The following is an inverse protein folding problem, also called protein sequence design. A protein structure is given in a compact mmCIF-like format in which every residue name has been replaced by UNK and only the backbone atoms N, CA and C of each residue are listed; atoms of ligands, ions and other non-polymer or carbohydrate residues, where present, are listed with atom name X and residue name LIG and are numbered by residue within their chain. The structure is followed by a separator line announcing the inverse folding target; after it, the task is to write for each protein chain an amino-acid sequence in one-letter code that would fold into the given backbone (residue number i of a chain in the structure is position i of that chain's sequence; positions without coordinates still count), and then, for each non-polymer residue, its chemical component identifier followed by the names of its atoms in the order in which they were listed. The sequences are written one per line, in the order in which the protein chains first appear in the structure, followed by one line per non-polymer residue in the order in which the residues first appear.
data_IF_392575374018
#
_entry.id   IF_392575374018
#
_cell.length_a   1.000
_cell.length_b   1.000
_cell.length_c   1.000
_cell.angle_alpha   90.00
_cell.angle_beta   90.00
_cell.angle_gamma   90.00
#
_symmetry.space_group_name_H-M   'P 1'
#
loop_
_entity.id
_entity.type
_entity.pdbx_description
1 polymer ?
#
# COMPACT_ATOMS: atom_id res chain seq x y z
N UNK A 1 -10.88 -25.67 23.56
CA UNK A 1 -11.31 -26.61 22.71
C UNK A 1 -10.21 -27.00 21.79
N UNK A 2 -9.68 -28.46 21.68
CA UNK A 2 -8.70 -29.25 21.15
C UNK A 2 -9.58 -29.97 19.95
N UNK A 3 -9.19 -28.83 19.03
CA UNK A 3 -9.86 -29.88 17.67
C UNK A 3 -9.04 -31.28 17.16
N UNK A 4 -7.70 -31.09 17.45
CA UNK A 4 -7.31 -32.89 17.15
C UNK A 4 -7.03 -33.02 19.07
N UNK A 5 -6.98 -34.65 18.88
CA UNK A 5 -6.37 -36.14 20.20
C UNK A 5 -5.52 -35.07 20.49
N UNK A 6 -5.30 -35.09 21.51
CA UNK A 6 -3.86 -34.74 22.01
C UNK A 6 -3.18 -36.18 22.52
N UNK A 7 -1.41 -35.88 21.55
CA UNK A 7 -0.64 -36.84 21.76
C UNK A 7 -0.74 -37.46 20.08
N UNK A 8 -1.43 -37.30 19.16
CA UNK A 8 -1.57 -37.19 18.13
C UNK A 8 -0.25 -36.89 17.08
N UNK A 9 0.75 -37.09 16.97
CA UNK A 9 2.15 -36.44 15.90
C UNK A 9 1.57 -36.90 14.42
N UNK A 10 1.70 -35.81 13.80
CA UNK A 10 1.66 -35.50 12.43
C UNK A 10 2.76 -35.33 11.55
N UNK A 11 2.85 -36.42 10.65
CA UNK A 11 4.47 -36.26 9.39
C UNK A 11 4.57 -35.17 8.77
N UNK A 12 5.06 -33.85 9.42
CA UNK A 12 5.14 -32.42 8.10
C UNK A 12 6.15 -33.19 7.90
N UNK A 13 7.77 -33.37 8.17
CA UNK A 13 8.52 -33.17 7.57
C UNK A 13 9.10 -34.44 6.93
N UNK A 14 8.44 -35.17 6.88
CA UNK A 14 8.11 -36.54 5.43
C UNK A 14 7.44 -35.95 4.07
N UNK A 15 7.16 -34.85 3.99
CA UNK A 15 6.22 -33.97 3.36
C UNK A 15 6.65 -32.96 2.39
N UNK A 16 7.93 -32.68 3.29
CA UNK A 16 8.64 -30.90 3.20
C UNK A 16 9.17 -30.89 1.94
N UNK A 17 9.70 -32.33 0.89
CA UNK A 17 10.10 -32.20 -0.58
C UNK A 17 9.23 -31.59 -1.21
N UNK A 18 7.75 -31.83 -1.48
CA UNK A 18 6.66 -31.66 -2.22
C UNK A 18 6.35 -30.04 -1.75
N UNK A 19 6.00 -29.88 -0.42
CA UNK A 19 5.74 -28.20 -0.41
C UNK A 19 7.12 -27.31 -0.43
N UNK A 20 8.08 -27.61 -0.32
CA UNK A 20 9.18 -26.64 -1.03
C UNK A 20 9.00 -26.69 -2.09
N UNK A 21 8.85 -27.50 -3.03
CA UNK A 21 9.21 -27.68 -4.55
C UNK A 21 7.60 -26.82 -4.59
N UNK A 22 6.54 -26.58 -4.11
CA UNK A 22 5.03 -25.79 -4.28
C UNK A 22 5.69 -24.16 -3.76
N UNK A 23 6.28 -24.05 -2.74
CA UNK A 23 6.56 -22.89 -2.28
C UNK A 23 7.92 -21.94 -3.28
N UNK A 24 8.44 -22.79 -3.96
CA UNK A 24 9.49 -22.87 -4.65
C UNK A 24 8.41 -22.17 -6.33
N UNK A 25 8.01 -23.18 -6.69
CA UNK A 25 7.25 -22.66 -7.81
C UNK A 25 6.36 -21.13 -7.89
N UNK A 26 5.40 -20.82 -6.14
CA UNK A 26 4.50 -19.89 -6.07
C UNK A 26 5.94 -18.57 -6.29
N UNK A 27 6.79 -18.86 -5.52
CA UNK A 27 7.73 -17.46 -5.01
C UNK A 27 8.57 -17.37 -6.59
N UNK A 28 9.31 -18.37 -7.56
CA UNK A 28 9.87 -17.78 -8.90
C UNK A 28 8.86 -17.63 -9.40
N UNK A 29 7.50 -18.01 -9.60
CA UNK A 29 6.17 -17.33 -10.27
C UNK A 29 5.64 -16.43 -10.25
N UNK A 30 6.11 -15.83 -8.55
CA UNK A 30 5.56 -14.23 -8.53
C UNK A 30 6.99 -13.37 -8.66
N UNK A 31 7.94 -14.06 -8.23
CA UNK A 31 9.57 -13.29 -9.27
C UNK A 31 9.10 -12.74 -10.73
N UNK A 32 9.18 -13.88 -11.74
CA UNK A 32 8.73 -13.58 -12.81
C UNK A 32 7.11 -12.72 -13.09
N UNK A 33 6.24 -13.00 -12.45
CA UNK A 33 4.85 -12.24 -13.01
C UNK A 33 5.03 -10.55 -12.32
N UNK A 34 6.39 -10.49 -11.52
CA UNK A 34 6.63 -9.27 -11.00
C UNK A 34 7.64 -8.63 -12.07
N UNK A 35 8.13 -8.88 -12.79
CA UNK A 35 8.43 -8.65 -13.68
C UNK A 35 7.88 -8.65 -15.56
N UNK A 36 7.27 -9.64 -15.99
CA UNK A 36 6.26 -9.62 -16.91
C UNK A 36 5.27 -10.27 -16.16
N UNK A 37 3.83 -9.27 -16.56
CA UNK A 37 4.04 -8.38 -17.06
C UNK A 37 4.28 -6.65 -16.11
N UNK A 38 4.37 -7.44 -14.54
CA UNK A 38 4.80 -6.21 -13.83
C UNK A 38 3.65 -5.88 -12.61
N UNK A 39 3.55 -5.29 -11.51
CA UNK A 39 3.07 -4.58 -10.80
C UNK A 39 2.32 -3.53 -10.91
N UNK A 40 1.06 -3.75 -11.03
CA UNK A 40 -0.26 -2.49 -11.76
C UNK A 40 0.03 -1.44 -10.30
N UNK A 41 0.63 -0.49 -10.66
CA UNK A 41 0.93 0.56 -9.36
C UNK A 41 -0.15 1.40 -9.41
N UNK A 42 -1.11 1.45 -8.05
CA UNK A 42 -2.07 2.59 -7.88
C UNK A 42 -1.42 4.31 -8.14
N UNK A 43 -2.23 5.02 -8.20
CA UNK A 43 -2.36 6.50 -8.39
C UNK A 43 -1.45 7.37 -7.18
N UNK A 44 -1.01 6.51 -6.10
CA UNK A 44 -0.14 6.94 -4.86
C UNK A 44 1.17 6.50 -5.39
N UNK A 45 1.37 5.73 -6.18
CA UNK A 45 2.82 5.41 -6.50
C UNK A 45 2.98 6.41 -7.93
N UNK A 46 2.11 6.40 -9.33
CA UNK A 46 2.46 6.37 -10.48
C UNK A 46 2.17 8.16 -10.19
N UNK A 47 1.35 8.44 -9.69
CA UNK A 47 0.56 10.02 -9.42
C UNK A 47 -0.50 9.85 -10.29
N UNK A 48 -1.58 11.02 -10.13
CA UNK A 48 -2.50 11.07 -11.34
C UNK A 48 -3.95 11.48 -10.73
N UNK A 49 -4.88 11.61 -11.06
CA UNK A 49 -6.22 12.19 -10.85
C UNK A 49 -6.59 11.15 -10.63
N UNK A 50 -7.36 10.61 -9.24
CA UNK A 50 -8.54 9.36 -9.37
C UNK A 50 -9.92 10.15 -9.17
N UNK A 51 -10.84 9.63 -9.50
CA UNK A 51 -12.22 9.80 -9.63
C UNK A 51 -12.90 9.15 -9.72
N UNK A 52 -13.69 8.59 -8.61
CA UNK A 52 -15.09 7.54 -8.08
C UNK A 52 -16.47 8.12 -8.36
N UNK A 53 -16.89 7.85 -9.55
CA UNK A 53 -18.31 8.12 -10.19
C UNK A 53 -19.34 7.18 -10.13
N UNK A 54 -20.26 7.28 -9.16
CA UNK A 54 -21.48 6.60 -9.66
C UNK A 54 -22.36 6.84 -10.62
N UNK A 55 -22.51 6.10 -11.57
CA UNK A 55 -23.03 6.88 -12.67
C UNK A 55 -24.69 6.01 -12.60
N UNK A 56 -25.46 6.94 -13.14
CA UNK A 56 -27.04 6.74 -12.76
C UNK A 56 -27.79 6.08 -13.85
N UNK A 57 -27.24 6.09 -14.37
CA UNK A 57 -28.07 4.91 -15.58
C UNK A 57 -26.65 3.55 -16.09
N UNK A 58 -27.40 2.78 -16.74
CA UNK A 58 -26.42 1.38 -17.04
C UNK A 58 -25.29 1.81 -18.29
N UNK A 59 -24.28 1.20 -17.39
CA UNK A 59 -22.83 2.06 -18.82
C UNK A 59 -21.76 0.98 -18.56
N UNK A 60 -21.45 0.27 -19.38
CA UNK A 60 -20.45 -0.30 -19.70
C UNK A 60 -18.69 0.20 -19.11
N UNK A 61 -17.86 -0.14 -19.00
CA UNK A 61 -16.47 0.06 -18.42
C UNK A 61 -15.65 0.71 -19.75
N UNK A 62 -16.06 -0.19 -20.90
CA UNK A 62 -15.71 0.74 -21.95
C UNK A 62 -16.17 1.46 -22.93
N UNK A 63 -17.27 2.09 -22.62
CA UNK A 63 -17.95 3.18 -22.95
C UNK A 63 -17.50 3.85 -22.11
N UNK A 64 -17.31 3.97 -20.69
CA UNK A 64 -16.57 4.98 -20.03
C UNK A 64 -15.46 5.66 -20.06
N UNK A 65 -14.89 4.52 -21.04
CA UNK A 65 -12.90 4.73 -20.97
C UNK A 65 -13.14 5.36 -22.52
N UNK A 66 -14.01 5.13 -23.39
CA UNK A 66 -14.19 6.00 -24.51
C UNK A 66 -14.25 7.24 -24.54
N UNK A 67 -15.53 7.62 -23.70
CA UNK A 67 -15.97 8.99 -23.14
C UNK A 67 -14.76 9.55 -22.31
N UNK A 68 -13.94 8.96 -21.83
CA UNK A 68 -13.32 10.02 -20.54
C UNK A 68 -11.67 10.36 -21.93
N UNK A 69 -11.92 9.56 -23.03
CA UNK A 69 -10.53 9.40 -23.72
C UNK A 69 -11.20 10.88 -24.77
N UNK A 70 -12.30 10.81 -25.06
CA UNK A 70 -13.00 11.67 -25.81
C UNK A 70 -13.55 13.22 -24.98
N UNK A 71 -13.53 13.28 -24.07
CA UNK A 71 -13.48 14.59 -23.49
C UNK A 71 -11.58 14.84 -23.06
N UNK A 72 -11.17 14.71 -23.67
CA UNK A 72 -9.29 14.89 -23.86
C UNK A 72 -8.21 14.33 -22.53
N UNK A 73 -8.56 13.31 -21.78
CA UNK A 73 -7.87 12.43 -21.19
C UNK A 73 -7.11 11.44 -21.50
N UNK A 74 -6.00 11.28 -21.78
CA UNK A 74 -4.88 10.46 -22.46
C UNK A 74 -5.25 8.61 -21.63
N UNK A 75 -4.96 7.81 -22.22
CA UNK A 75 -5.04 6.65 -21.53
C UNK A 75 -5.86 6.60 -20.21
N UNK A 76 -6.57 6.31 -19.65
CA UNK A 76 -7.85 6.14 -18.70
C UNK A 76 -7.39 5.19 -18.20
N UNK A 77 -7.76 4.31 -16.81
CA UNK A 77 -7.53 3.11 -15.87
C UNK A 77 -9.04 3.35 -15.75
N UNK A 78 -9.63 2.48 -16.38
CA UNK A 78 -11.27 2.45 -16.13
C UNK A 78 -11.59 1.29 -15.19
N UNK A 79 -11.77 1.12 -13.82
CA UNK A 79 -12.28 0.25 -13.12
C UNK A 79 -13.56 -0.04 -11.89
N UNK A 80 -14.32 -1.11 -12.61
CA UNK A 80 -15.79 -1.06 -12.46
C UNK A 80 -15.65 -1.36 -10.83
N UNK A 81 -16.13 -0.78 -9.87
CA UNK A 81 -16.50 -1.23 -8.55
C UNK A 81 -17.49 -2.18 -8.45
N UNK A 82 -17.59 -3.09 -7.48
CA UNK A 82 -18.77 -3.81 -7.13
C UNK A 82 -19.12 -3.79 -6.20
N UNK A 83 -20.30 -2.84 -6.14
CA UNK A 83 -21.30 -2.17 -4.90
C UNK A 83 -22.72 -2.93 -5.08
N UNK A 84 -22.81 -3.21 -4.63
CA UNK A 84 -24.64 -3.86 -4.53
C UNK A 84 -25.26 -2.69 -4.43
N UNK A 85 -25.10 -1.61 -3.85
CA UNK A 85 -26.09 0.12 -3.61
C UNK A 85 -25.52 1.09 -4.77
N UNK A 86 -24.42 0.29 -5.34
CA UNK A 86 -24.74 0.80 -7.07
C UNK A 86 -23.91 0.12 -8.25
N UNK A 87 -24.65 -0.12 -8.63
CA UNK A 87 -24.11 -1.25 -9.87
C UNK A 87 -23.55 -0.51 -10.84
N UNK A 88 -23.31 1.09 -11.04
CA UNK A 88 -22.71 1.42 -12.02
C UNK A 88 -21.69 2.15 -11.36
N UNK A 89 -20.71 1.87 -10.56
CA UNK A 89 -19.92 2.49 -9.70
C UNK A 89 -18.66 2.31 -10.48
N UNK A 90 -17.79 3.48 -10.61
CA UNK A 90 -16.47 3.11 -11.61
C UNK A 90 -15.43 4.14 -10.83
N UNK A 91 -13.99 3.79 -10.81
CA UNK A 91 -12.96 4.83 -10.70
C UNK A 91 -12.09 4.86 -11.35
N UNK A 92 -12.05 6.14 -12.04
CA UNK A 92 -11.68 6.93 -13.02
C UNK A 92 -9.92 7.11 -12.55
N UNK A 93 -9.11 6.85 -13.42
CA UNK A 93 -7.57 7.38 -13.29
C UNK A 93 -7.35 7.77 -14.54
N UNK A 94 -6.57 9.12 -14.47
CA UNK A 94 -6.23 9.35 -15.66
C UNK A 94 -4.50 10.39 -15.30
N UNK A 95 -3.62 10.47 -16.24
CA UNK A 95 -2.33 10.96 -15.19
C UNK A 95 -1.80 11.80 -15.64
N UNK A 96 -3.29 12.90 -15.91
CA UNK A 96 -3.16 14.63 -16.04
C UNK A 96 -3.22 14.92 -14.16
N UNK A 97 -2.38 15.57 -13.86
CA UNK A 97 -2.49 16.26 -12.30
C UNK A 97 -2.24 17.48 -12.33
N UNK A 98 -3.62 18.51 -11.70
CA UNK A 98 -3.87 20.04 -11.58
C UNK A 98 -2.37 20.37 -10.67
N UNK A 99 -1.50 20.50 -11.46
CA UNK A 99 -0.29 20.68 -10.89
C UNK A 99 0.37 22.21 -12.04
N UNK A 100 -0.35 22.96 -10.99
CA UNK A 100 0.16 24.73 -11.23
C UNK A 100 1.90 24.29 -12.04
N UNK A 101 2.13 25.01 -13.37
CA UNK A 101 3.88 24.96 -13.46
C UNK A 101 4.32 25.80 -12.77
N UNK A 102 5.55 25.67 -12.52
CA UNK A 102 6.59 26.89 -11.97
C UNK A 102 6.15 28.31 -12.90
N UNK A 103 6.14 28.28 -13.76
CA UNK A 103 6.03 29.66 -15.16
C UNK A 103 4.23 30.02 -14.23
N UNK A 104 3.31 29.46 -14.73
CA UNK A 104 1.78 29.34 -13.64
C UNK A 104 2.07 29.95 -12.36
N UNK A 105 2.74 29.85 -11.61
CA UNK A 105 3.22 29.91 -10.30
C UNK A 105 3.35 31.53 -9.94
N UNK A 106 4.67 31.73 -10.62
CA UNK A 106 5.23 33.09 -10.87
C UNK A 106 3.84 33.88 -11.79
N UNK A 107 3.06 33.65 -13.04
CA UNK A 107 2.08 34.34 -13.35
C UNK A 107 0.92 34.78 -12.12
N UNK A 108 0.59 33.68 -11.27
CA UNK A 108 -0.18 33.76 -10.49
C UNK A 108 0.35 34.67 -9.07
N UNK A 109 1.46 34.57 -8.60
CA UNK A 109 1.94 35.24 -7.72
C UNK A 109 2.04 36.76 -8.20
N UNK A 110 2.33 37.10 -9.11
CA UNK A 110 1.91 38.37 -9.89
C UNK A 110 1.03 39.09 -9.87
N UNK A 111 -0.07 38.11 -10.46
CA UNK A 111 -1.44 38.74 -10.16
C UNK A 111 -2.37 38.57 -9.16
N UNK A 112 -1.48 37.96 -7.85
CA UNK A 112 -2.26 38.45 -6.79
C UNK A 112 -1.12 39.26 -5.70
N UNK A 113 -0.30 40.22 -7.01
CA UNK A 113 -0.10 41.32 -6.24
C UNK A 113 1.14 40.83 -4.98
N UNK A 114 1.88 39.39 -5.10
CA UNK A 114 3.08 38.84 -4.18
C UNK A 114 4.36 39.87 -4.24
N UNK A 115 4.61 40.09 -3.29
CA UNK A 115 5.66 41.33 -2.84
C UNK A 115 6.65 41.39 -3.62
N UNK A 116 7.72 40.04 -3.41
CA UNK A 116 8.98 39.46 -4.21
C UNK A 116 8.54 38.82 -5.60
N UNK A 117 7.63 39.49 -6.17
CA UNK A 117 7.38 39.00 -7.68
C UNK A 117 6.98 40.48 -8.55
N UNK A 118 6.42 41.36 -8.02
CA UNK A 118 6.04 42.64 -8.31
C UNK A 118 7.46 43.46 -8.84
N UNK A 119 7.05 43.73 -10.00
CA UNK A 119 8.24 44.82 -10.76
C UNK A 119 7.29 46.19 -9.77
N UNK A 120 8.22 47.31 -9.85
CA UNK A 120 8.28 48.43 -9.32
C UNK A 120 7.21 49.15 -9.38
N UNK A 121 6.79 49.20 -11.09
CA UNK A 121 6.23 49.92 -12.12
C UNK A 121 4.44 49.34 -11.56
N UNK A 122 4.22 48.27 -10.78
CA UNK A 122 3.04 47.39 -10.65
C UNK A 122 2.46 47.65 -8.87
N UNK A 123 3.50 48.03 -7.99
CA UNK A 123 3.17 48.16 -6.69
C UNK A 123 1.97 49.28 -6.47
N UNK A 124 1.68 50.12 -7.40
CA UNK A 124 0.53 50.97 -7.13
C UNK A 124 -0.72 50.87 -8.12
N UNK A 125 -1.00 49.60 -8.47
CA UNK A 125 -1.97 48.99 -8.94
C UNK A 125 -2.80 47.41 -8.50
N UNK A 126 -2.09 47.85 -7.39
CA UNK A 126 -2.30 46.65 -6.30
C UNK A 126 -2.82 46.98 -4.58
N UNK A 127 -3.67 47.13 -4.62
CA UNK A 127 -4.32 47.41 -3.19
C UNK A 127 -3.62 47.00 -2.13
N UNK A 128 -3.76 47.27 -0.58
CA UNK A 128 -3.10 46.79 0.02
C UNK A 128 -4.32 45.59 0.43
N UNK A 129 -5.37 46.00 0.45
CA UNK A 129 -6.50 44.64 0.78
C UNK A 129 -6.67 43.26 -0.86
N UNK A 130 -5.55 43.52 -1.19
CA UNK A 130 -5.72 42.80 -2.22
C UNK A 130 -4.35 42.24 -3.01
N UNK A 131 -2.96 42.58 -1.57
CA UNK A 131 -1.44 42.45 -2.44
C UNK A 131 -0.98 41.74 -1.08
N UNK A 132 -0.75 40.15 -2.14
CA UNK A 132 -0.35 38.86 -1.38
C UNK A 132 1.26 39.07 -0.30
N UNK A 133 1.44 38.91 0.61
CA UNK A 133 2.43 39.14 1.69
C UNK A 133 2.78 37.58 1.50
N UNK A 134 1.93 36.20 1.21
CA UNK A 134 2.66 35.03 1.17
C UNK A 134 1.60 34.28 0.27
N UNK A 135 1.85 33.46 -0.55
CA UNK A 135 1.30 32.53 -1.55
C UNK A 135 2.45 31.33 -1.15
N UNK A 136 1.37 30.65 -0.45
CA UNK A 136 1.04 29.19 -0.65
C UNK A 136 0.74 28.45 -1.92
N UNK A 137 0.88 27.42 -2.61
CA UNK A 137 0.71 26.57 -3.17
C UNK A 137 0.38 24.84 -2.94
N UNK A 138 -0.93 24.40 -2.78
CA UNK A 138 -1.40 22.97 -2.58
C UNK A 138 -0.07 22.64 -3.20
N UNK A 139 0.13 20.88 -3.24
CA UNK A 139 1.14 20.50 -3.76
C UNK A 139 0.30 19.49 -4.98
N UNK A 140 -0.89 19.53 -5.46
CA UNK A 140 -1.73 19.46 -6.16
C UNK A 140 -1.98 20.58 -6.98
N UNK A 141 -1.83 21.58 -6.92
CA UNK A 141 -2.27 22.41 -7.83
C UNK A 141 -3.95 23.05 -7.92
N UNK A 142 -4.92 22.31 -6.85
CA UNK A 142 -6.05 22.87 -6.71
C UNK A 142 -6.43 23.97 -5.58
N UNK A 143 -5.33 24.53 -5.17
CA UNK A 143 -5.67 25.22 -3.94
C UNK A 143 -4.30 25.83 -3.51
N UNK A 144 -4.72 27.62 -3.72
CA UNK A 144 -4.03 28.72 -3.31
C UNK A 144 -4.23 29.39 -1.72
N UNK A 145 -2.92 29.37 -0.90
CA UNK A 145 -3.57 29.66 0.35
C UNK A 145 -2.58 31.02 0.54
N UNK A 146 -3.32 32.13 0.72
CA UNK A 146 -2.73 33.65 0.91
C UNK A 146 -2.73 33.99 2.29
N UNK A 147 -1.57 35.30 2.27
CA UNK A 147 -1.99 36.32 3.39
C UNK A 147 -1.61 37.57 3.07
N UNK A 148 -2.35 38.46 3.69
CA UNK A 148 -2.96 39.72 3.60
C UNK A 148 -2.31 40.82 4.52
N UNK A 149 -1.74 41.43 5.04
CA UNK A 149 -1.45 42.66 6.20
C UNK A 149 -2.65 43.19 6.51
N UNK A 150 -3.75 43.25 5.49
CA UNK A 150 -5.02 44.14 5.80
C UNK A 150 -6.35 42.78 5.87
N UNK A 151 -7.46 43.26 5.84
CA UNK A 151 -8.73 42.20 5.49
C UNK A 151 -8.73 42.54 4.44
N UNK A 152 -9.02 41.18 3.66
CA UNK A 152 -8.47 40.48 2.39
C UNK A 152 -9.73 41.30 1.64
N UNK A 153 -9.56 41.66 0.13
CA UNK A 153 -11.02 42.14 -0.66
C UNK A 153 -11.02 40.60 -1.21
N UNK A 154 -11.73 39.99 -1.08
CA UNK A 154 -12.60 38.55 -1.65
C UNK A 154 -12.49 38.92 -3.07
N UNK A 155 -13.34 39.98 -3.91
CA UNK A 155 -14.01 39.79 -4.84
C UNK A 155 -12.28 40.56 -5.48
N UNK A 156 -11.95 41.63 -5.40
CA UNK A 156 -10.11 42.06 -6.12
C UNK A 156 -9.79 40.40 -6.06
N UNK A 157 -9.07 39.66 -5.25
CA UNK A 157 -8.63 38.56 -5.17
C UNK A 157 -9.15 37.68 -6.34
N UNK A 158 -10.26 37.52 -6.32
CA UNK A 158 -11.10 36.63 -7.36
C UNK A 158 -10.74 36.91 -8.65
N UNK A 159 -10.99 38.03 -9.02
CA UNK A 159 -10.62 38.98 -10.29
C UNK A 159 -9.25 38.92 -10.63
N UNK A 160 -8.49 39.29 -9.47
CA UNK A 160 -7.03 38.80 -9.97
C UNK A 160 -6.69 37.24 -10.54
N UNK A 161 -6.86 36.32 -9.42
CA UNK A 161 -6.72 34.82 -9.98
C UNK A 161 -7.68 34.58 -11.73
N UNK A 162 -8.79 35.24 -12.03
CA UNK A 162 -9.51 34.88 -13.03
C UNK A 162 -8.94 35.75 -14.51
N UNK A 163 -7.93 36.82 -13.93
CA UNK A 163 -7.38 37.06 -14.78
C UNK A 163 -5.82 36.60 -15.80
N UNK A 164 -5.37 35.40 -15.24
CA UNK A 164 -4.18 34.30 -15.39
C UNK A 164 -5.21 33.58 -16.28
N UNK A 165 -4.58 33.78 -17.56
CA UNK A 165 -5.13 32.78 -18.58
C UNK A 165 -5.28 30.87 -18.16
N UNK A 166 -6.09 30.17 -18.18
CA UNK A 166 -6.06 28.80 -17.88
C UNK A 166 -6.51 28.79 -16.54
N UNK A 167 -6.88 29.44 -15.96
CA UNK A 167 -6.89 29.58 -14.76
C UNK A 167 -8.71 29.80 -14.15
N UNK A 168 -9.34 28.67 -13.63
CA UNK A 168 -10.92 28.48 -13.23
C UNK A 168 -11.00 28.08 -11.81
N UNK A 169 -11.79 28.93 -11.21
CA UNK A 169 -11.90 28.49 -9.86
C UNK A 169 -12.97 27.53 -9.77
N UNK A 170 -12.84 26.88 -8.61
CA UNK A 170 -14.31 25.98 -8.46
C UNK A 170 -15.46 26.93 -8.05
N UNK A 171 -16.68 26.10 -8.26
CA UNK A 171 -17.84 26.72 -8.05
C UNK A 171 -17.94 26.19 -6.86
N UNK A 172 -18.15 27.30 -5.83
CA UNK A 172 -18.33 27.64 -4.53
C UNK A 172 -18.95 28.88 -4.39
N UNK A 173 -20.13 29.26 -3.34
CA UNK A 173 -20.69 30.68 -2.99
C UNK A 173 -19.83 31.35 -2.28
N UNK A 174 -18.51 30.42 -1.63
CA UNK A 174 -17.59 30.90 -0.78
C UNK A 174 -16.19 31.01 -1.26
N UNK A 175 -16.22 31.20 -2.32
CA UNK A 175 -14.57 30.69 -2.64
C UNK A 175 -13.93 32.22 -3.93
N UNK A 176 -12.97 32.91 -3.41
CA UNK A 176 -11.69 32.56 -2.26
C UNK A 176 -12.53 32.64 -0.75
N UNK A 177 -12.25 32.43 0.44
CA UNK A 177 -12.96 31.97 1.73
C UNK A 177 -11.74 32.35 2.38
N UNK A 178 -12.06 33.27 3.84
CA UNK A 178 -10.65 33.47 4.88
C UNK A 178 -11.10 32.08 5.76
N UNK A 179 -9.59 31.66 5.57
CA UNK A 179 -9.38 30.68 6.37
C UNK A 179 -9.27 31.03 7.83
N UNK A 180 -8.76 32.45 7.95
CA UNK A 180 -8.64 33.02 9.45
C UNK A 180 -8.05 34.05 9.34
N UNK A 181 -9.09 34.71 9.93
CA UNK A 181 -9.51 36.29 9.96
C UNK A 181 -8.49 37.14 10.87
N UNK A 182 -8.13 36.35 11.88
CA UNK A 182 -6.70 37.34 12.51
C UNK A 182 -5.43 37.09 11.73
N UNK A 183 -5.48 36.44 11.09
CA UNK A 183 -3.72 36.38 10.43
C UNK A 183 -4.05 36.63 8.67
N UNK A 184 -5.33 37.13 8.28
CA UNK A 184 -6.03 37.32 6.94
C UNK A 184 -5.08 36.50 6.35
N UNK A 185 -6.12 35.02 6.32
CA UNK A 185 -5.75 34.17 5.45
C UNK A 185 -6.67 33.99 4.54
N UNK A 186 -6.52 33.43 3.56
CA UNK A 186 -7.52 33.43 2.31
C UNK A 186 -7.15 32.26 1.52
N UNK A 187 -8.18 31.22 1.58
CA UNK A 187 -7.71 29.96 0.74
C UNK A 187 -8.70 30.34 -0.75
N UNK A 188 -8.13 30.37 -1.51
CA UNK A 188 -8.84 30.06 -3.16
C UNK A 188 -8.71 28.80 -3.76
N UNK A 189 -9.43 28.08 -4.07
CA UNK A 189 -9.86 26.61 -4.52
C UNK A 189 -10.07 27.08 -6.22
N UNK A 190 -8.90 26.20 -7.09
CA UNK A 190 -8.95 26.21 -8.11
C UNK A 190 -9.92 24.96 -8.72
N UNK A 191 -10.11 25.02 -9.88
CA UNK A 191 -10.71 23.97 -10.52
C UNK A 191 -10.09 22.97 -10.91
N UNK A 192 -10.19 21.79 -10.35
CA UNK A 192 -9.43 20.35 -10.05
C UNK A 192 -9.55 20.20 -11.61
N UNK A 193 -8.43 19.08 -12.14
CA UNK A 193 -8.55 17.60 -13.21
C UNK A 193 -9.57 17.07 -12.86
N UNK A 194 -9.76 16.51 -11.50
CA UNK A 194 -10.91 15.77 -11.58
C UNK A 194 -12.56 16.39 -11.73
N UNK A 195 -12.74 17.95 -11.13
CA UNK A 195 -13.70 18.53 -11.53
C UNK A 195 -13.89 19.07 -12.93
N UNK A 196 -12.86 18.86 -13.78
CA UNK A 196 -13.18 19.27 -15.51
C UNK A 196 -13.01 17.91 -15.47
N UNK A 197 -13.09 17.02 -15.36
CA UNK A 197 -12.96 15.49 -15.79
C UNK A 197 -14.53 15.27 -15.80
N UNK A 198 -15.00 15.47 -14.24
CA UNK A 198 -16.61 15.08 -13.97
C UNK A 198 -17.53 16.21 -15.16
N UNK A 199 -17.04 17.30 -15.20
CA UNK A 199 -18.19 18.51 -15.86
C UNK A 199 -18.02 18.36 -17.25
N UNK A 200 -16.83 17.55 -18.18
CA UNK A 200 -16.92 17.13 -19.40
C UNK A 200 -17.38 15.75 -19.88
N UNK A 201 -17.19 15.25 -18.19
CA UNK A 201 -18.19 13.87 -18.84
C UNK A 201 -19.87 13.88 -18.87
N UNK A 202 -20.16 14.90 -18.01
CA UNK A 202 -21.42 15.18 -17.93
C UNK A 202 -22.18 16.11 -19.18
N UNK A 203 -21.23 17.01 -19.35
CA UNK A 203 -21.42 17.29 -20.93
C UNK A 203 -21.70 16.70 -22.06
N UNK A 204 -20.81 15.59 -22.11
CA UNK A 204 -20.96 14.68 -23.16
C UNK A 204 -21.89 13.81 -22.83
N UNK A 205 -22.43 12.96 -21.75
CA UNK A 205 -23.02 11.81 -21.64
C UNK A 205 -24.11 12.17 -21.02
N UNK A 206 -24.19 13.30 -20.88
CA UNK A 206 -25.98 13.58 -20.00
C UNK A 206 -26.07 13.93 -18.93
N UNK A 207 -26.77 15.31 -18.00
CA UNK A 207 -26.89 14.44 -16.56
C UNK A 207 -27.45 13.92 -15.76
N UNK A 208 -28.67 12.69 -16.87
CA UNK A 208 -28.83 11.88 -16.38
C UNK A 208 -28.03 10.74 -16.15
N UNK A 209 -26.81 10.57 -17.09
CA UNK A 209 -25.90 9.52 -17.10
C UNK A 209 -24.91 10.24 -15.80
N UNK A 210 -24.60 11.74 -15.34
CA UNK A 210 -23.92 11.71 -14.72
C UNK A 210 -24.24 12.83 -13.97
N UNK A 211 -24.89 12.43 -12.80
CA UNK A 211 -25.86 13.21 -11.57
C UNK A 211 -24.58 13.99 -10.99
N UNK A 212 -25.22 15.17 -10.55
CA UNK A 212 -24.71 16.18 -9.20
C UNK A 212 -24.06 15.55 -8.47
N UNK A 213 -24.72 14.66 -7.95
CA UNK A 213 -23.81 13.53 -7.08
C UNK A 213 -23.00 12.19 -6.48
N UNK A 214 -23.09 12.30 -8.31
CA UNK A 214 -22.29 10.88 -9.15
C UNK A 214 -20.92 10.98 -8.61
N UNK A 215 -20.05 12.10 -8.05
CA UNK A 215 -17.99 12.65 -7.74
C UNK A 215 -18.63 11.67 -6.44
N UNK A 216 -18.30 10.68 -5.57
CA UNK A 216 -18.08 10.30 -4.65
C UNK A 216 -16.69 10.08 -3.81
N UNK A 217 -15.77 10.35 -4.72
CA UNK A 217 -14.24 10.70 -4.37
C UNK A 217 -13.23 11.72 -5.28
N UNK A 218 -12.78 12.36 -4.99
CA UNK A 218 -11.92 13.00 -5.80
C UNK A 218 -10.34 12.99 -5.26
N UNK A 219 -9.70 12.64 -5.32
CA UNK A 219 -8.37 12.23 -4.93
C UNK A 219 -6.99 12.74 -6.11
N UNK A 220 -6.00 12.71 -5.77
CA UNK A 220 -4.84 13.45 -6.69
C UNK A 220 -3.64 13.24 -5.80
N UNK A 221 -2.52 13.24 -6.87
CA UNK A 221 -0.95 12.35 -6.19
C UNK A 221 -0.28 13.22 -7.56
N UNK A 222 0.44 13.92 -6.78
CA UNK A 222 1.55 14.33 -7.92
C UNK A 222 2.79 13.62 -7.82
N UNK A 223 3.30 13.48 -9.52
CA UNK A 223 4.20 12.58 -9.51
C UNK A 223 5.74 12.54 -8.82
N UNK A 224 5.85 13.66 -7.93
CA UNK A 224 6.99 14.00 -7.06
C UNK A 224 6.55 13.48 -6.35
N UNK A 225 5.49 13.14 -5.33
CA UNK A 225 4.55 12.74 -4.13
C UNK A 225 4.84 11.06 -4.47
N UNK A 226 4.16 10.45 -5.98
CA UNK A 226 3.61 9.59 -5.52
C UNK A 226 5.49 8.80 -5.29
N UNK A 227 6.55 9.04 -6.74
CA UNK A 227 7.54 8.55 -6.44
C UNK A 227 8.00 8.58 -5.09
N UNK A 228 8.03 9.78 -4.66
CA UNK A 228 8.50 10.23 -2.59
C UNK A 228 7.61 8.61 -1.91
N UNK A 229 6.43 8.83 -1.82
CA UNK A 229 5.47 7.35 -1.28
C UNK A 229 6.15 6.40 -1.67
N UNK A 230 6.63 6.11 -2.51
CA UNK A 230 6.75 4.54 -3.25
C UNK A 230 8.38 4.56 -2.18
N UNK A 231 9.61 4.97 -2.88
CA UNK A 231 10.40 5.08 -2.08
C UNK A 231 10.63 4.97 -0.28
N UNK A 232 9.65 5.81 0.22
CA UNK A 232 8.74 5.75 1.69
C UNK A 232 8.52 4.32 2.02
N UNK A 233 7.40 3.54 1.12
CA UNK A 233 7.34 1.90 1.44
C UNK A 233 7.70 1.16 1.30
N UNK A 234 8.98 1.13 0.29
CA UNK A 234 9.97 0.42 0.16
C UNK A 234 10.94 0.34 1.20
N UNK A 235 11.47 1.59 2.05
CA UNK A 235 12.12 1.74 2.84
C UNK A 235 11.32 1.11 4.44
N UNK A 236 10.02 1.38 4.13
CA UNK A 236 9.07 0.95 5.81
C UNK A 236 9.18 -0.62 5.42
N UNK A 237 9.02 -1.02 4.44
CA UNK A 237 9.31 -2.78 3.96
C UNK A 237 10.93 -3.08 4.89
N UNK A 238 11.72 -2.21 4.17
CA UNK A 238 13.31 -2.70 4.82
C UNK A 238 13.57 -2.54 6.44
N UNK A 239 12.87 -1.47 6.62
CA UNK A 239 13.08 -1.49 8.28
C UNK A 239 12.60 -2.12 8.84
N UNK A 240 10.88 -2.24 8.72
CA UNK A 240 10.37 -3.79 9.15
C UNK A 240 11.04 -5.20 9.64
N UNK A 241 11.73 -5.56 8.50
CA UNK A 241 12.33 -6.54 8.15
C UNK A 241 13.58 -7.00 9.15
N UNK A 242 14.09 -5.64 8.82
CA UNK A 242 15.93 -5.23 9.71
C UNK A 242 15.11 -5.33 11.34
N UNK A 243 14.30 -4.48 11.89
CA UNK A 243 13.49 -4.90 13.28
C UNK A 243 13.47 -5.96 13.63
N UNK A 244 12.51 -6.63 12.39
CA UNK A 244 12.01 -8.30 12.48
C UNK A 244 13.56 -8.90 13.21
N UNK A 245 14.36 -9.14 12.28
CA UNK A 245 15.42 -9.90 12.23
C UNK A 245 16.20 -9.85 13.41
N UNK A 246 16.55 -8.54 14.00
CA UNK A 246 17.06 -7.73 15.28
C UNK A 246 16.37 -8.29 16.72
N UNK A 247 15.16 -7.83 16.61
CA UNK A 247 14.06 -9.03 17.70
C UNK A 247 14.25 -10.23 17.79
N UNK A 248 14.63 -10.80 17.10
CA UNK A 248 14.42 -12.24 16.70
C UNK A 248 15.90 -13.20 16.93
N UNK A 249 17.21 -12.37 16.77
CA UNK A 249 17.79 -12.30 17.29
C UNK A 249 18.64 -12.06 18.99
N UNK A 250 17.87 -11.56 18.74
CA UNK A 250 17.93 -11.55 20.82
C UNK A 250 17.15 -11.85 21.70
N UNK A 251 15.60 -12.85 21.07
CA UNK A 251 14.85 -13.34 21.37
C UNK A 251 15.09 -15.15 21.02
N UNK A 252 15.72 -15.41 20.18
CA UNK A 252 15.79 -16.65 19.78
C UNK A 252 17.52 -17.05 19.58
N UNK A 253 17.97 -18.32 19.05
CA UNK A 253 18.70 -18.26 18.56
C UNK A 253 19.66 -18.40 17.14
N UNK A 254 20.60 -17.42 17.43
CA UNK A 254 20.67 -16.89 15.80
C UNK A 254 20.07 -18.27 14.86
N UNK A 255 20.51 -19.42 14.70
CA UNK A 255 19.67 -20.67 14.41
C UNK A 255 18.54 -20.69 13.21
N UNK A 256 17.36 -19.84 14.10
CA UNK A 256 16.44 -19.72 13.77
C UNK A 256 15.53 -18.55 13.32
N UNK A 257 16.81 -17.39 13.20
CA UNK A 257 16.15 -16.53 13.24
C UNK A 257 15.91 -16.15 11.22
N UNK A 258 16.70 -17.08 10.44
CA UNK A 258 17.00 -16.97 8.87
C UNK A 258 16.07 -17.69 8.35
N UNK A 259 15.14 -18.75 9.13
CA UNK A 259 14.03 -19.53 8.77
C UNK A 259 12.88 -18.47 8.50
N UNK A 260 12.93 -17.92 9.88
CA UNK A 260 11.47 -16.51 10.17
C UNK A 260 11.38 -15.63 8.60
N UNK A 261 13.06 -15.38 8.51
CA UNK A 261 13.01 -13.89 6.94
C UNK A 261 12.66 -14.46 6.08
N UNK A 262 13.13 -15.76 6.25
CA UNK A 262 12.74 -16.29 4.23
C UNK A 262 11.54 -16.52 4.28
N UNK A 263 10.51 -17.19 5.46
CA UNK A 263 9.15 -17.71 5.31
C UNK A 263 8.60 -15.86 5.33
N UNK A 264 8.92 -14.52 6.01
CA UNK A 264 8.39 -13.40 5.56
C UNK A 264 8.04 -12.99 4.19
N UNK A 265 9.45 -12.85 3.86
CA UNK A 265 9.84 -12.70 2.27
C UNK A 265 8.94 -13.69 1.46
N UNK A 266 8.87 -14.98 1.56
CA UNK A 266 8.39 -16.24 0.39
C UNK A 266 6.39 -15.37 0.67
N UNK A 267 6.11 -15.31 1.92
CA UNK A 267 4.54 -14.83 2.12
C UNK A 267 4.19 -13.42 1.48
N UNK A 268 5.73 -12.33 1.81
CA UNK A 268 5.20 -10.93 0.69
C UNK A 268 5.17 -11.17 -0.54
N UNK A 269 6.32 -12.28 -1.09
CA UNK A 269 6.29 -12.43 -2.21
C UNK A 269 4.80 -13.54 -2.83
N UNK A 270 4.41 -14.02 -2.65
CA UNK A 270 3.10 -14.31 -2.53
C UNK A 270 2.09 -13.53 -2.99
N UNK A 271 2.19 -12.55 -1.60
CA UNK A 271 1.08 -12.03 -1.70
C UNK A 271 0.99 -10.82 -3.26
N UNK A 272 2.00 -10.39 -3.36
CA UNK A 272 2.88 -9.98 -4.29
C UNK A 272 2.34 -10.61 -6.11
N UNK A 273 2.88 -11.77 -5.89
CA UNK A 273 2.27 -12.59 -7.51
C UNK A 273 0.86 -13.01 -7.46
N UNK A 274 -0.08 -12.74 -6.62
CA UNK A 274 -1.42 -13.10 -6.72
C UNK A 274 -1.88 -11.53 -7.01
N UNK A 275 -1.67 -10.59 -6.50
CA UNK A 275 -1.98 -9.04 -6.64
C UNK A 275 -1.79 -9.08 -8.57
N UNK A 276 -0.26 -9.19 -8.67
CA UNK A 276 -0.14 -9.32 -10.31
C UNK A 276 -0.65 -10.32 -11.00
N UNK A 277 -0.99 -11.62 -10.43
CA UNK A 277 -1.56 -12.37 -11.63
C UNK A 277 -3.21 -11.91 -11.62
N UNK A 278 -3.75 -11.46 -10.53
CA UNK A 278 -5.19 -10.99 -10.74
C UNK A 278 -5.37 -9.59 -10.73
N UNK A 279 -4.16 -8.58 -11.55
CA UNK A 279 -4.26 -7.71 -11.85
C UNK A 279 -4.67 -6.16 -11.21
N UNK A 280 -4.42 -7.00 -9.84
CA UNK A 280 -4.88 -5.74 -8.99
C UNK A 280 -4.33 -4.43 -8.59
N UNK A 281 -4.46 -3.97 -7.89
CA UNK A 281 -3.17 -2.75 -8.11
C UNK A 281 -2.20 -2.48 -6.65
N UNK A 282 -1.38 -2.07 -6.79
CA UNK A 282 -0.28 -1.97 -5.61
C UNK A 282 -0.55 -0.41 -5.36
N UNK A 283 -1.24 -0.32 -4.17
CA UNK A 283 -1.65 0.73 -3.74
C UNK A 283 -0.54 1.32 -2.08
N UNK A 284 -0.25 2.19 -1.48
CA UNK A 284 -0.01 2.27 -0.05
C UNK A 284 -0.70 1.52 1.06
N UNK A 285 -2.04 1.05 0.50
CA UNK A 285 -3.18 -0.09 1.71
C UNK A 285 -2.29 -1.14 1.38
N UNK A 286 -2.14 -1.88 0.24
CA UNK A 286 -1.23 -3.05 -0.19
C UNK A 286 -0.10 -3.08 0.65
N UNK A 287 1.02 -2.11 0.66
CA UNK A 287 2.04 -2.20 1.44
C UNK A 287 1.60 -2.40 2.97
N UNK A 288 0.72 -1.67 2.80
CA UNK A 288 -0.16 -1.89 5.02
C UNK A 288 -0.38 -3.05 5.08
N UNK A 289 -1.61 -3.74 4.14
CA UNK A 289 -1.40 -5.07 4.57
C UNK A 289 -0.38 -6.55 4.32
N UNK A 290 0.53 -6.22 3.18
CA UNK A 290 2.15 -6.75 3.42
C UNK A 290 2.77 -7.01 4.84
N UNK A 291 2.69 -5.40 5.22
CA UNK A 291 3.68 -5.43 6.53
C UNK A 291 2.43 -6.32 8.17
N UNK A 292 1.11 -5.41 7.79
CA UNK A 292 0.41 -6.89 8.52
C UNK A 292 0.53 -8.21 8.69
N UNK A 293 0.55 -8.88 7.74
CA UNK A 293 0.84 -10.04 6.79
C UNK A 293 1.95 -10.94 7.34
N UNK A 294 3.36 -9.84 7.58
CA UNK A 294 4.55 -10.14 7.53
C UNK A 294 4.55 -10.20 9.34
N UNK A 295 3.96 -9.50 9.95
CA UNK A 295 3.69 -9.61 11.25
C UNK A 295 3.07 -11.20 11.81
N UNK A 296 2.16 -11.08 11.39
CA UNK A 296 0.77 -11.87 11.77
C UNK A 296 1.87 -13.81 11.31
N UNK A 297 2.19 -13.73 9.88
CA UNK A 297 3.63 -15.07 9.64
C UNK A 297 4.12 -15.23 10.71
N UNK A 298 5.15 -13.83 10.96
CA UNK A 298 5.83 -13.96 11.86
C UNK A 298 5.41 -14.50 13.65
N UNK A 299 4.20 -14.18 14.05
CA UNK A 299 3.59 -15.02 15.39
C UNK A 299 3.50 -16.46 15.45
N UNK A 300 2.66 -16.92 14.25
CA UNK A 300 2.90 -18.66 13.87
C UNK A 300 4.19 -18.90 13.74
N UNK A 301 4.92 -18.34 13.42
CA UNK A 301 6.21 -19.32 13.34
C UNK A 301 7.13 -18.91 14.41
N UNK A 302 6.72 -17.87 15.65
CA UNK A 302 7.52 -18.34 16.44
C UNK A 302 7.18 -18.63 17.51
N UNK A 303 5.42 -18.86 17.39
CA UNK A 303 4.99 -20.31 18.62
C UNK A 303 5.76 -21.58 18.25
N UNK A 304 5.74 -22.20 16.81
CA UNK A 304 6.01 -23.20 16.48
C UNK A 304 7.63 -23.35 16.85
N UNK A 305 8.38 -22.36 16.63
CA UNK A 305 9.78 -22.21 16.77
C UNK A 305 10.00 -22.68 18.38
N UNK A 306 9.13 -21.39 19.52
CA UNK A 306 9.62 -21.66 21.00
C UNK A 306 9.58 -23.40 21.42
N UNK A 307 8.25 -23.90 20.66
CA UNK A 307 7.77 -25.18 20.85
C UNK A 307 9.18 -26.22 20.37
N UNK A 308 9.22 -25.66 19.50
CA UNK A 308 10.59 -26.63 18.86
C UNK A 308 11.62 -26.35 19.97
N UNK A 309 12.35 -25.29 20.49
CA UNK A 309 13.09 -25.10 20.96
C UNK A 309 12.88 -25.95 22.59
N UNK A 310 11.87 -25.55 23.59
CA UNK A 310 10.96 -26.55 24.33
C UNK A 310 11.66 -27.86 24.19
N UNK A 311 10.51 -28.91 23.18
CA UNK A 311 10.84 -29.98 22.89
C UNK A 311 12.22 -30.10 22.61
N UNK A 312 13.34 -30.01 22.00
CA UNK A 312 14.37 -29.84 22.32
C UNK A 312 15.48 -30.05 23.85
N UNK A 313 15.11 -29.57 24.27
CA UNK A 313 15.32 -29.52 25.93
C UNK A 313 15.03 -30.93 26.52
N UNK A 314 13.83 -31.21 26.09
CA UNK A 314 12.77 -32.13 26.94
C UNK A 314 13.01 -33.73 25.78
N UNK A 315 13.27 -33.68 24.89
CA UNK A 315 13.62 -34.65 24.01
C UNK A 315 15.24 -35.53 23.62
N UNK A 316 15.77 -35.65 24.42
CA UNK A 316 17.31 -36.05 24.22
C UNK A 316 17.26 -37.06 22.97
N UNK A 317 18.22 -36.79 22.25
CA UNK A 317 17.80 -38.52 21.41
C UNK A 317 16.96 -38.36 19.87
N UNK A 318 16.12 -37.48 19.91
CA UNK A 318 15.30 -37.51 18.86
C UNK A 318 15.74 -36.51 17.40
N UNK A 319 15.65 -37.02 16.11
CA UNK A 319 16.24 -36.36 15.63
C UNK A 319 15.16 -34.84 15.62
N UNK A 320 15.95 -34.05 15.00
CA UNK A 320 15.55 -32.64 14.41
C UNK A 320 13.55 -32.32 13.67
N UNK A 321 13.91 -33.35 12.84
CA UNK A 321 12.88 -33.55 12.66
C UNK A 321 11.75 -34.06 13.12
N UNK A 322 12.29 -35.45 13.77
CA UNK A 322 11.04 -36.02 14.67
C UNK A 322 10.38 -34.23 15.89
N UNK A 323 11.22 -34.07 16.20
CA UNK A 323 11.11 -32.73 17.39
C UNK A 323 10.32 -32.19 16.62
N UNK A 324 10.16 -31.59 15.56
CA UNK A 324 9.63 -30.33 14.92
C UNK A 324 8.34 -30.73 14.75
N UNK A 325 8.07 -32.42 13.97
CA UNK A 325 6.76 -32.85 13.86
C UNK A 325 5.91 -32.91 15.14
N UNK A 326 6.44 -33.57 15.83
CA UNK A 326 5.93 -32.87 17.64
C UNK A 326 5.72 -31.76 17.98
N UNK A 327 6.20 -30.58 17.78
CA UNK A 327 6.50 -29.29 18.13
C UNK A 327 5.42 -28.64 16.80
N UNK A 328 5.13 -29.06 15.80
CA UNK A 328 3.79 -28.47 14.99
C UNK A 328 2.87 -28.93 15.30
N UNK A 329 2.54 -30.52 15.40
CA UNK A 329 1.37 -31.15 16.17
C UNK A 329 0.91 -30.28 17.04
N UNK A 330 1.87 -30.17 18.45
CA UNK A 330 0.95 -29.53 19.70
C UNK A 330 0.36 -27.74 19.52
N UNK A 331 1.00 -27.45 18.52
CA UNK A 331 0.57 -26.07 17.94
C UNK A 331 -0.36 -26.17 16.97
N UNK A 332 -0.53 -26.86 16.78
CA UNK A 332 -1.48 -26.91 15.77
C UNK A 332 -2.92 -26.73 15.89
N UNK A 333 -3.73 -26.71 16.69
CA UNK A 333 -4.90 -26.38 17.10
C UNK A 333 -4.94 -24.89 17.58
N UNK A 334 -3.70 -24.18 17.98
CA UNK A 334 -3.69 -23.18 18.47
C UNK A 334 -3.27 -22.16 16.92
N UNK A 335 -2.70 -22.60 15.98
CA UNK A 335 -2.36 -21.88 14.59
C UNK A 335 -3.83 -22.11 13.99
N UNK A 336 -4.74 -23.03 13.92
CA UNK A 336 -5.81 -23.24 13.07
C UNK A 336 -6.46 -22.44 13.67
N UNK A 337 -6.47 -22.12 15.06
CA UNK A 337 -7.29 -21.17 16.01
C UNK A 337 -7.58 -19.58 15.36
N UNK A 338 -6.44 -19.18 15.65
CA UNK A 338 -5.87 -18.17 15.74
C UNK A 338 -5.83 -17.33 14.70
N UNK A 339 -5.47 -18.28 13.24
CA UNK A 339 -5.15 -17.84 11.77
C UNK A 339 -6.54 -18.03 10.88
N UNK A 340 -7.42 -19.00 11.42
CA UNK A 340 -8.86 -19.50 11.23
C UNK A 340 -10.06 -18.26 11.58
N UNK A 341 -10.19 -17.85 13.08
CA UNK A 341 -10.51 -16.92 12.97
C UNK A 341 -10.14 -15.19 12.51
N UNK A 342 -9.09 -15.27 11.92
CA UNK A 342 -8.72 -13.58 11.70
C UNK A 342 -9.14 -14.09 10.05
N UNK A 343 -8.64 -15.14 9.08
CA UNK A 343 -9.43 -15.51 8.51
C UNK A 343 -10.62 -15.58 8.08
N UNK A 344 -11.51 -16.26 8.67
CA UNK A 344 -13.06 -16.13 8.47
C UNK A 344 -13.55 -14.45 8.62
N UNK A 345 -13.12 -13.41 9.31
CA UNK A 345 -13.16 -11.87 9.37
C UNK A 345 -12.45 -11.21 7.95
N UNK A 346 -11.55 -12.01 7.32
CA UNK A 346 -10.64 -11.05 6.87
C UNK A 346 -11.70 -11.72 5.15
N UNK A 347 -12.17 -12.97 5.46
CA UNK A 347 -13.14 -13.62 4.05
C UNK A 347 -14.58 -12.90 4.10
N UNK A 348 -15.25 -12.46 5.28
CA UNK A 348 -16.49 -11.21 5.16
C UNK A 348 -16.04 -10.15 4.83
N UNK A 349 -15.24 -9.76 5.31
CA UNK A 349 -14.58 -8.24 4.44
C UNK A 349 -14.13 -8.45 2.83
N UNK A 350 -13.53 -9.36 2.76
CA UNK A 350 -13.13 -10.03 1.19
C UNK A 350 -14.17 -9.66 0.31
N UNK A 351 -15.65 -10.32 0.68
CA UNK A 351 -16.90 -10.48 0.14
C UNK A 351 -17.90 -9.69 0.19
N UNK A 352 -17.96 -9.00 0.96
CA UNK A 352 -19.15 -7.51 1.37
C UNK A 352 -18.34 -6.49 1.60
N UNK A 353 -16.94 -6.15 1.60
CA UNK A 353 -16.44 -4.90 1.65
C UNK A 353 -16.17 -4.65 -0.10
N UNK A 354 -16.10 -3.56 -0.13
CA UNK A 354 -15.46 -2.32 -1.40
C UNK A 354 -14.45 -2.10 -1.25
N UNK A 355 -13.97 -1.72 -2.35
CA UNK A 355 -12.80 -0.88 -3.28
C UNK A 355 -11.57 -0.98 -2.54
N UNK A 356 -10.87 -0.18 -1.97
CA UNK A 356 -9.47 -0.47 -1.24
C UNK A 356 -9.66 -1.45 0.21
N UNK A 357 -11.02 -1.82 0.79
CA UNK A 357 -11.25 -2.52 1.87
C UNK A 357 -11.28 -4.02 1.16
N UNK A 358 -11.28 -3.96 0.17
CA UNK A 358 -11.80 -5.75 -0.38
C UNK A 358 -10.06 -6.11 -1.22
N UNK A 359 -9.35 -5.39 -1.70
CA UNK A 359 -8.05 -5.59 -1.83
C UNK A 359 -7.17 -5.92 -0.61
N UNK A 360 -7.14 -4.71 0.17
CA UNK A 360 -6.73 -5.40 1.51
C UNK A 360 -6.88 -6.80 2.30
N UNK A 361 -8.29 -6.72 2.60
CA UNK A 361 -8.89 -8.31 2.69
C UNK A 361 -8.00 -9.21 1.99
N UNK A 362 -7.94 -9.00 0.67
CA UNK A 362 -7.73 -10.17 -0.49
C UNK A 362 -6.16 -10.30 0.11
N UNK A 363 -5.39 -9.15 0.48
CA UNK A 363 -3.81 -9.61 0.27
C UNK A 363 -3.95 -9.85 1.97
N UNK A 364 -4.40 -9.91 3.02
CA UNK A 364 -5.06 -10.90 4.09
C UNK A 364 -5.19 -12.01 4.23
N UNK A 365 -6.56 -12.38 3.13
CA UNK A 365 -6.52 -13.63 3.48
C UNK A 365 -5.87 -14.78 2.57
N UNK A 366 -4.93 -14.17 1.75
CA UNK A 366 -3.79 -14.75 0.67
C UNK A 366 -2.37 -15.14 1.75
N UNK A 367 -1.79 -13.86 2.70
CA UNK A 367 -0.84 -13.72 3.27
C UNK A 367 -1.01 -14.93 4.60
N UNK A 368 -2.31 -14.63 5.29
CA UNK A 368 -2.66 -15.72 6.53
C UNK A 368 -2.22 -16.96 6.07
N UNK A 369 -3.10 -17.25 5.10
CA UNK A 369 -2.74 -18.77 4.48
C UNK A 369 -1.71 -18.82 3.79
N UNK A 370 -0.66 -18.08 3.41
CA UNK A 370 0.70 -18.43 3.42
C UNK A 370 2.19 -18.25 4.09
N UNK A 371 0.95 -17.61 4.99
CA UNK A 371 1.86 -17.49 6.40
C UNK A 371 2.05 -18.42 7.08
N UNK A 372 0.65 -19.32 7.11
CA UNK A 372 0.60 -20.43 7.82
C UNK A 372 0.80 -21.99 7.48
N UNK A 373 1.17 -21.41 6.35
CA UNK A 373 1.95 -22.96 5.68
C UNK A 373 3.07 -22.56 5.81
N UNK A 374 3.68 -21.47 5.48
CA UNK A 374 5.27 -21.48 5.38
C UNK A 374 5.74 -21.26 6.94
N UNK A 375 5.27 -21.43 7.66
CA UNK A 375 5.51 -21.48 9.34
C UNK A 375 6.58 -22.71 9.58
N UNK A 376 5.39 -23.78 8.49
CA UNK A 376 5.76 -25.62 8.54
C UNK A 376 6.84 -25.86 7.63
N UNK A 377 6.25 -25.32 6.82
CA UNK A 377 7.53 -26.29 5.25
C UNK A 377 8.42 -24.90 4.40
N UNK A 378 8.38 -23.56 5.05
CA UNK A 378 10.11 -22.77 4.86
C UNK A 378 10.51 -22.62 5.62
N UNK A 379 9.98 -22.27 6.91
CA UNK A 379 10.46 -21.65 8.13
C UNK A 379 11.24 -22.85 8.92
N UNK A 380 10.53 -24.13 9.55
CA UNK A 380 10.85 -25.41 9.79
C UNK A 380 11.90 -26.04 9.12
N UNK A 381 11.75 -26.35 7.98
CA UNK A 381 12.83 -27.38 7.15
C UNK A 381 13.90 -26.42 6.92
N UNK A 382 13.98 -25.17 6.89
CA UNK A 382 15.35 -24.05 6.43
C UNK A 382 16.23 -24.30 7.58
N UNK A 383 15.58 -24.13 9.31
CA UNK A 383 16.17 -24.01 10.30
C UNK A 383 16.98 -25.17 10.38
N UNK A 384 16.02 -26.61 10.21
CA UNK A 384 16.50 -28.17 10.03
C UNK A 384 17.97 -28.02 9.38
N UNK A 385 18.48 -27.45 8.44
CA UNK A 385 19.07 -27.45 7.55
C UNK A 385 20.30 -26.90 8.22
N UNK A 386 20.09 -25.17 8.57
CA UNK A 386 21.27 -24.66 8.98
C UNK A 386 21.53 -25.30 10.65
N UNK A 387 20.41 -26.00 11.47
CA UNK A 387 20.76 -26.52 12.55
C UNK A 387 22.01 -27.82 12.35
N UNK A 388 21.24 -28.97 11.05
CA UNK A 388 22.60 -29.94 11.00
C UNK A 388 23.84 -29.33 10.01
N UNK A 389 24.05 -28.49 9.57
CA UNK A 389 25.57 -28.05 9.16
C UNK A 389 26.06 -27.59 10.34
N UNK A 390 25.63 -26.29 11.45
CA UNK A 390 26.30 -25.89 12.62
C UNK A 390 26.75 -26.91 13.34
N UNK A 391 26.14 -27.88 13.43
CA UNK A 391 25.86 -29.07 14.23
C UNK A 391 27.44 -30.04 13.47
N UNK A 392 27.05 -30.05 12.72
CA UNK A 392 28.30 -31.10 11.66
C UNK A 392 29.70 -30.03 12.09
N UNK A 393 29.64 -29.08 11.51
CA UNK A 393 30.74 -27.87 12.13
C UNK A 393 31.83 -27.41 13.56
N UNK A 394 30.62 -27.93 14.27
CA UNK A 394 30.95 -28.40 15.47
C UNK A 394 31.75 -29.59 15.92
N UNK A 395 31.01 -30.93 15.23
CA UNK A 395 32.27 -31.92 15.41
C UNK A 395 32.94 -31.57 14.92
N UNK A 396 33.19 -31.65 13.96
CA UNK A 396 34.41 -31.39 12.74
C UNK A 396 35.84 -30.88 13.63
N UNK A 397 35.01 -29.36 13.90
CA UNK A 397 36.36 -29.06 15.00
C UNK A 397 36.82 -29.86 16.18
N UNK A 398 35.59 -30.40 16.71
CA UNK A 398 35.96 -31.02 17.73
C UNK A 398 36.78 -32.36 17.74
N UNK A 399 37.23 -32.89 16.54
CA UNK A 399 37.85 -33.86 16.10
C UNK A 399 39.10 -33.55 15.65
N UNK A 400 39.04 -32.31 15.05
CA UNK A 400 40.35 -31.75 14.49
C UNK A 400 41.01 -31.56 15.98
N UNK A 401 40.43 -31.37 16.89
CA UNK A 401 41.37 -30.64 18.08
C UNK A 401 41.61 -31.41 18.99
N UNK A 402 41.39 -32.57 19.08
CA UNK A 402 41.33 -33.73 20.21
C UNK A 402 42.97 -33.99 19.94
N UNK A 403 43.62 -33.99 20.87
CA UNK A 403 45.54 -34.75 20.55
C UNK A 403 44.87 -36.53 20.31
N UNK A 404 45.23 -36.72 19.80
CA UNK A 404 46.17 -38.53 19.05
C UNK A 404 46.45 -38.55 20.54
N UNK A 405 45.25 -39.70 21.04
CA UNK A 405 45.87 -40.14 22.09
C UNK A 405 46.92 -41.05 21.76
N UNK A 406 48.14 -40.65 22.56
CA UNK A 406 49.32 -41.60 22.05
C UNK A 406 49.16 -43.34 23.16
N UNK A 407 49.18 -44.04 22.41
CA UNK A 407 49.24 -45.66 23.05
C UNK A 407 50.07 -45.75 23.74
N UNK A 408 49.83 -46.18 24.72
CA UNK A 408 51.11 -47.13 25.49
C UNK A 408 50.47 -48.27 25.76
#
# INVERSE_FOLDING_TARGET
MEFFKPGRVFDFMGQRRYWIAVSLILVLGSIILSFVPGPNYGTDFRGGTEVELAFGRPIDAAHVRSAVEAVGFKTPDVVQVVDPNKPYHFILRVQDVSAITDEEKIVLRRALCYVDELRPSDSDKCPLSARATEVKFSAGGDKITTRYDVDPDLEAIKNQVLSVPGMSLRASATNPQVLNPRDHRVEIQLLSKGDQLIDRLRAKLGSDVVPDDAALRVEWVGPKAGKQLRDSARNAVVIAMVCIMLYLAFRFDLRFAPGVIVACLHDAMVVIGVFVLLRKEVTLSTIAAILTVIGYSMNDTVVVYDRIRENLGKHRGKSFAQITNLSVSETLSRTILTSGAVLLIAMAFFFYGTGVIRDFMLALVVGIVAGTYSSIYVAAPLTEWIDTRMTRAKNVKRNVGAPARAGV
#
